data_IF_591511517499
#
_entry.id   IF_591511517499
#
_cell.length_a   1.000
_cell.length_b   1.000
_cell.length_c   1.000
_cell.angle_alpha   90.00
_cell.angle_beta   90.00
_cell.angle_gamma   90.00
#
_symmetry.space_group_name_H-M   'P 1'
#
loop_
_entity.id
_entity.type
_entity.pdbx_description
1 polymer ?
#
# COMPACT_ATOMS: atom_id res chain seq x y z
N UNK A 1 -8.87 -16.41 9.03
CA UNK A 1 -9.39 -15.42 9.77
C UNK A 1 -9.76 -14.44 8.86
N UNK A 2 -8.51 -14.26 8.10
CA UNK A 2 -8.85 -13.22 6.88
C UNK A 2 -10.10 -13.62 5.70
N UNK A 3 -10.36 -14.99 5.66
CA UNK A 3 -10.78 -14.90 4.77
C UNK A 3 -12.67 -15.29 5.60
N UNK A 4 -12.68 -14.55 6.19
CA UNK A 4 -14.31 -15.28 7.52
C UNK A 4 -14.50 -14.17 8.21
N UNK A 5 -13.20 -13.07 8.26
CA UNK A 5 -13.51 -11.78 9.16
C UNK A 5 -12.96 -10.91 8.58
N UNK A 6 -13.54 -9.26 8.61
CA UNK A 6 -13.17 -8.12 7.86
C UNK A 6 -11.48 -8.38 7.88
N UNK A 7 -10.92 -7.40 7.09
CA UNK A 7 -9.39 -7.02 7.46
C UNK A 7 -9.43 -5.61 8.24
N UNK A 8 -8.32 -5.23 8.64
CA UNK A 8 -8.13 -3.61 9.23
C UNK A 8 -7.99 -2.97 8.29
N UNK A 9 -8.13 -2.59 7.25
CA UNK A 9 -8.34 -1.88 6.10
C UNK A 9 -9.68 -1.95 5.80
N UNK A 10 -10.44 -2.77 5.54
CA UNK A 10 -12.05 -3.03 5.58
C UNK A 10 -13.20 -2.27 6.40
N UNK A 11 -11.88 -2.46 7.69
CA UNK A 11 -12.53 -1.68 9.15
C UNK A 11 -12.55 -0.49 8.67
N UNK A 12 -11.46 0.32 8.76
CA UNK A 12 -11.14 1.72 8.54
C UNK A 12 -11.72 2.27 7.61
N UNK A 13 -11.96 1.89 5.87
CA UNK A 13 -12.83 2.19 4.57
C UNK A 13 -14.37 2.27 5.82
N UNK A 14 -14.73 1.25 6.49
CA UNK A 14 -16.31 1.35 7.12
C UNK A 14 -15.94 2.13 7.68
N UNK A 15 -15.57 2.88 8.69
CA UNK A 15 -15.08 4.09 9.71
C UNK A 15 -15.21 5.18 8.92
N UNK A 16 -15.21 5.72 7.54
CA UNK A 16 -15.09 6.58 6.51
C UNK A 16 -13.39 7.21 6.42
N UNK A 17 -12.86 6.29 7.09
CA UNK A 17 -11.31 6.71 6.58
C UNK A 17 -10.93 6.54 4.91
N UNK A 18 -10.28 7.47 4.51
CA UNK A 18 -9.76 7.37 3.29
C UNK A 18 -7.98 6.74 3.63
N UNK A 19 -7.52 5.77 3.01
CA UNK A 19 -6.59 4.34 3.33
C UNK A 19 -5.70 4.45 2.11
N UNK A 20 -4.19 4.44 2.43
CA UNK A 20 -2.85 4.62 1.58
C UNK A 20 -2.44 3.47 1.98
N UNK A 21 -1.95 2.98 1.18
CA UNK A 21 -0.51 1.80 0.99
C UNK A 21 0.57 2.12 0.21
N UNK A 22 1.85 2.50 0.77
CA UNK A 22 3.19 3.30 0.45
C UNK A 22 4.00 1.49 1.24
N UNK A 23 4.18 1.08 -0.17
CA UNK A 23 5.26 0.42 0.13
C UNK A 23 6.99 0.54 -0.77
N UNK A 24 7.50 0.34 -0.23
CA UNK A 24 9.30 -0.09 -0.85
C UNK A 24 9.37 -1.57 -0.91
N UNK A 25 8.67 -2.47 -0.57
CA UNK A 25 8.99 -3.97 -0.94
C UNK A 25 8.66 -3.92 -2.14
N UNK A 26 9.35 -5.22 -3.14
CA UNK A 26 8.75 -5.76 -4.14
C UNK A 26 7.66 -6.25 -4.92
N UNK A 27 6.34 -5.03 -4.36
CA UNK A 27 5.22 -6.01 -4.68
C UNK A 27 4.63 -5.90 -5.91
N UNK A 28 4.64 -7.11 -6.53
CA UNK A 28 4.72 -7.50 -8.04
C UNK A 28 3.30 -7.70 -8.23
N UNK A 29 2.54 -6.69 -8.57
CA UNK A 29 0.87 -6.32 -8.76
C UNK A 29 0.06 -7.23 -9.61
N UNK A 30 1.16 -7.95 -10.72
CA UNK A 30 0.64 -9.16 -11.57
C UNK A 30 0.63 -10.19 -10.90
N UNK A 31 1.10 -10.89 -9.60
CA UNK A 31 1.10 -11.83 -9.18
C UNK A 31 0.16 -11.40 -8.34
N UNK A 32 -0.73 -12.63 -7.91
CA UNK A 32 -1.58 -13.00 -7.02
C UNK A 32 -1.41 -13.35 -5.88
N UNK A 33 -0.65 -12.39 -4.83
CA UNK A 33 -0.34 -12.79 -3.67
C UNK A 33 -0.83 -12.27 -3.05
N UNK A 34 -0.91 -12.24 -1.55
CA UNK A 34 -1.55 -12.50 0.07
C UNK A 34 -1.10 -10.45 -0.16
N UNK A 35 -0.24 -10.36 -0.16
CA UNK A 35 0.33 -9.19 0.08
C UNK A 35 -0.13 -7.63 -1.42
N UNK A 36 -0.39 -8.75 -2.58
CA UNK A 36 -1.09 -7.84 -3.38
C UNK A 36 -2.79 -7.22 -2.82
N UNK A 37 -3.22 -8.29 -2.76
CA UNK A 37 -4.87 -8.66 -2.46
C UNK A 37 -5.22 -7.21 -1.31
N UNK A 38 -4.56 -7.48 -0.25
CA UNK A 38 -4.22 -6.88 1.31
C UNK A 38 -4.25 -5.20 0.47
N UNK A 39 -2.89 -4.60 -0.58
CA UNK A 39 -2.30 -3.13 -0.59
C UNK A 39 -3.81 -2.69 -1.45
N UNK A 40 -4.29 -3.86 -2.28
CA UNK A 40 -5.53 -3.30 -2.94
C UNK A 40 -6.75 -2.86 -2.61
N UNK A 41 -6.94 -3.54 -1.31
CA UNK A 41 -7.65 -3.13 -0.11
C UNK A 41 -8.42 -1.92 0.15
N UNK A 42 -6.94 -0.99 0.01
CA UNK A 42 -6.85 0.43 0.37
C UNK A 42 -7.42 1.17 -0.79
N UNK A 43 -7.63 2.94 -0.49
CA UNK A 43 -7.94 3.74 -1.60
C UNK A 43 -7.03 4.14 -2.81
N UNK A 44 -5.75 4.73 -1.97
CA UNK A 44 -4.30 4.38 -3.00
C UNK A 44 -3.46 4.01 -2.68
N UNK A 45 -2.69 3.21 -3.59
CA UNK A 45 -1.32 2.42 -3.78
C UNK A 45 -0.02 3.42 -4.33
N UNK A 46 0.85 3.47 -3.83
CA UNK A 46 2.33 3.59 -3.78
C UNK A 46 3.71 3.06 -3.85
N UNK A 47 3.77 2.29 -4.89
CA UNK A 47 4.78 1.01 -5.05
C UNK A 47 5.98 1.81 -5.59
N UNK A 48 6.81 1.83 -4.13
CA UNK A 48 8.15 2.63 -4.56
C UNK A 48 9.34 1.72 -5.19
N UNK A 49 9.06 0.32 -5.21
CA UNK A 49 10.10 -1.02 -5.70
C UNK A 49 9.20 -1.55 -5.96
N UNK A 50 9.21 -1.29 -7.45
CA UNK A 50 9.08 -2.45 -8.95
C UNK A 50 9.99 -2.70 -9.56
N UNK A 51 11.45 -2.84 -9.03
CA UNK A 51 12.17 -3.80 -9.83
C UNK A 51 11.56 -5.13 -9.72
N UNK A 52 12.11 -6.60 -10.92
CA UNK A 52 11.79 -7.60 -10.65
C UNK A 52 13.00 -8.00 -9.68
N UNK A 53 13.88 -7.70 -9.81
CA UNK A 53 15.62 -7.88 -9.15
C UNK A 53 15.90 -7.33 -8.46
N UNK A 54 16.98 -7.38 -7.61
CA UNK A 54 17.42 -6.48 -6.70
C UNK A 54 19.00 -5.87 -7.88
N UNK A 55 18.84 -5.04 -8.38
CA UNK A 55 19.68 -4.98 -9.32
C UNK A 55 19.98 -3.16 -9.01
N UNK A 56 19.04 -2.19 -8.50
CA UNK A 56 19.40 -1.18 -7.70
C UNK A 56 18.94 -0.54 -6.52
N UNK A 57 19.55 0.00 -5.41
CA UNK A 57 19.64 0.52 -4.37
C UNK A 57 18.23 1.04 -4.42
N UNK A 58 17.01 0.61 -3.94
CA UNK A 58 16.24 0.94 -3.29
C UNK A 58 15.86 1.34 -2.10
N UNK A 59 16.49 2.24 -1.37
CA UNK A 59 16.37 2.92 0.30
C UNK A 59 15.01 2.87 0.86
N UNK A 60 14.76 3.03 1.51
CA UNK A 60 12.81 3.31 2.18
C UNK A 60 13.32 4.69 2.56
N UNK A 61 13.90 5.17 2.27
CA UNK A 61 13.48 6.63 2.51
C UNK A 61 12.68 7.46 0.73
N UNK A 62 13.11 6.01 0.13
CA UNK A 62 11.94 6.33 -0.88
C UNK A 62 10.12 6.48 -0.54
N UNK A 63 10.04 5.71 0.97
CA UNK A 63 8.71 5.75 1.04
C UNK A 63 8.45 7.63 1.70
N UNK A 64 9.05 8.75 1.89
CA UNK A 64 9.11 9.92 2.38
C UNK A 64 8.28 10.90 1.51
N UNK A 65 8.30 10.82 0.21
CA UNK A 65 7.95 11.52 -0.69
C UNK A 65 6.73 11.62 -0.92
N UNK A 66 5.93 10.18 -0.95
CA UNK A 66 4.60 9.78 -1.12
C UNK A 66 4.29 9.80 0.16
N UNK A 67 4.34 9.79 1.11
CA UNK A 67 4.09 10.12 2.54
C UNK A 67 3.97 11.71 2.80
N UNK A 68 4.67 12.55 2.45
CA UNK A 68 4.57 13.79 2.26
C UNK A 68 3.32 13.77 1.82
N UNK A 69 3.07 13.56 0.16
CA UNK A 69 2.04 13.63 -0.74
C UNK A 69 0.69 13.25 0.53
N UNK A 70 0.55 12.03 0.57
CA UNK A 70 -0.61 11.45 1.20
C UNK A 70 -1.13 12.72 2.56
N UNK A 71 -0.05 13.16 3.34
CA UNK A 71 -0.30 14.01 4.30
C UNK A 71 -1.01 15.25 3.46
N UNK A 72 -0.53 15.22 2.77
CA UNK A 72 -1.71 17.02 2.02
C UNK A 72 -2.99 16.53 1.27
N UNK A 73 -3.57 15.09 1.59
CA UNK A 73 -4.31 14.87 0.86
C UNK A 73 -5.34 15.47 1.57
N UNK A 74 -6.89 16.32 1.17
CA UNK A 74 -7.36 16.77 2.17
C UNK A 74 -8.69 16.31 2.74
N UNK A 75 -8.48 14.84 2.32
CA UNK A 75 -9.90 13.46 2.86
C UNK A 75 -9.91 14.00 4.31
N UNK A 76 -11.18 13.61 4.60
CA UNK A 76 -11.93 13.96 6.06
C UNK A 76 -11.31 12.89 7.36
#
# INVERSE_FOLDING_TARGET
>A
LYLTQPSLMNMMKQAGYKTFWITNQQTMTARNTMLTVFSKQTDKQFYMNQQRTQSAREYDTNVLKPFQEVLKDPAP
#
